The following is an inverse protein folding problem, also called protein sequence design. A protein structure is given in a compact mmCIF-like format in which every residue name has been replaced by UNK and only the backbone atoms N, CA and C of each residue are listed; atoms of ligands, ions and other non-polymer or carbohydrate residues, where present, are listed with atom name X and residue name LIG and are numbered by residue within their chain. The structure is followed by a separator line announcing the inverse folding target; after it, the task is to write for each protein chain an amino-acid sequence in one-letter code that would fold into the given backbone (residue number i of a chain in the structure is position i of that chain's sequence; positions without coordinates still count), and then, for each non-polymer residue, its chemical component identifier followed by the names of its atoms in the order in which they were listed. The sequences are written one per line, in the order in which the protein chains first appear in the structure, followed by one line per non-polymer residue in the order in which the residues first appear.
data_IF_306371666770
#
_entry.id   IF_306371666770
#
_cell.length_a   1.000
_cell.length_b   1.000
_cell.length_c   1.000
_cell.angle_alpha   90.00
_cell.angle_beta   90.00
_cell.angle_gamma   90.00
#
_symmetry.space_group_name_H-M   'P 1'
#
loop_
_entity.id
_entity.type
_entity.pdbx_description
1 polymer ?
#
# COMPACT_ATOMS: atom_id res chain seq x y z
N UNK A 1 -9.88 60.81 -30.46
CA UNK A 1 -10.21 59.55 -30.78
C UNK A 1 -10.07 59.28 -29.73
N UNK A 2 -11.09 58.76 -28.53
CA UNK A 2 -11.38 58.68 -26.96
C UNK A 2 -11.17 56.91 -27.12
N UNK A 3 -10.32 56.50 -26.48
CA UNK A 3 -10.17 54.67 -25.82
C UNK A 3 -10.31 55.24 -24.31
N UNK A 4 -11.34 54.47 -23.95
CA UNK A 4 -11.86 54.63 -22.37
C UNK A 4 -11.29 53.52 -22.11
N UNK A 5 -9.80 53.54 -20.96
CA UNK A 5 -9.30 52.23 -20.46
C UNK A 5 -9.95 51.41 -19.24
N UNK A 6 -10.84 50.82 -18.98
CA UNK A 6 -11.27 49.93 -18.45
C UNK A 6 -10.76 49.30 -17.14
N UNK A 7 -10.61 49.45 -15.89
CA UNK A 7 -10.41 49.11 -14.96
C UNK A 7 -10.80 47.75 -14.99
N UNK A 8 -9.96 46.64 -14.99
CA UNK A 8 -10.42 45.43 -14.18
C UNK A 8 -9.89 45.39 -13.37
N UNK A 9 -10.28 45.41 -12.26
CA UNK A 9 -9.85 45.05 -10.57
C UNK A 9 -10.15 43.64 -10.62
N UNK A 10 -8.96 42.21 -10.77
CA UNK A 10 -8.88 41.07 -10.84
C UNK A 10 -8.72 40.96 -9.09
N UNK A 11 -9.28 40.54 -8.56
CA UNK A 11 -9.37 39.99 -7.18
C UNK A 11 -8.84 38.89 -7.41
N UNK A 12 -7.68 38.10 -6.87
CA UNK A 12 -6.88 37.22 -7.20
C UNK A 12 -7.90 36.37 -5.37
N UNK A 13 -8.85 35.49 -5.87
CA UNK A 13 -9.38 34.46 -4.52
C UNK A 13 -7.96 33.38 -4.66
N UNK A 14 -6.82 33.49 -3.80
CA UNK A 14 -6.08 32.23 -3.25
C UNK A 14 -7.44 31.38 -2.63
N UNK A 15 -7.43 30.19 -3.20
CA UNK A 15 -8.53 29.51 -2.16
C UNK A 15 -7.21 28.56 -1.81
N UNK A 16 -6.61 28.52 -0.86
CA UNK A 16 -5.82 27.44 0.04
C UNK A 16 -6.97 26.43 0.32
N UNK A 17 -6.26 25.14 -0.64
CA UNK A 17 -7.08 24.01 -0.39
C UNK A 17 -6.54 23.29 0.49
N UNK A 18 -6.49 23.08 2.00
CA UNK A 18 -6.08 22.13 3.33
C UNK A 18 -7.20 21.48 2.87
N UNK A 19 -6.64 20.12 2.02
CA UNK A 19 -6.38 19.09 1.88
C UNK A 19 -6.53 17.96 3.46
N UNK A 20 -7.55 18.58 4.09
CA UNK A 20 -7.18 17.57 5.57
C UNK A 20 -7.20 16.20 5.13
N UNK A 21 -6.16 15.34 4.88
CA UNK A 21 -5.87 13.90 4.39
C UNK A 21 -6.57 13.17 5.63
N UNK A 22 -7.83 13.11 5.53
CA UNK A 22 -8.73 12.01 6.83
C UNK A 22 -8.04 10.77 6.21
N UNK A 23 -7.39 9.72 7.01
CA UNK A 23 -6.64 8.56 6.55
C UNK A 23 -7.78 7.86 6.64
N UNK A 24 -8.06 7.37 5.16
CA UNK A 24 -9.89 6.88 5.20
C UNK A 24 -9.49 5.36 5.32
N UNK A 25 -8.02 4.75 5.06
CA UNK A 25 -7.73 3.18 4.95
C UNK A 25 -6.30 3.18 5.58
N UNK A 26 -6.00 2.18 6.56
CA UNK A 26 -4.44 1.78 6.96
C UNK A 26 -3.62 1.22 5.61
N UNK A 27 -2.73 1.25 5.11
CA UNK A 27 -2.41 0.66 3.81
C UNK A 27 -0.98 0.79 3.47
N UNK A 28 -0.47 -0.09 2.74
CA UNK A 28 1.21 -0.35 2.89
C UNK A 28 1.79 0.29 1.54
N UNK A 29 2.63 1.55 1.32
CA UNK A 29 2.68 2.41 0.81
C UNK A 29 4.07 1.61 -0.19
N UNK A 30 3.97 1.93 -1.81
CA UNK A 30 5.05 0.53 -2.28
C UNK A 30 6.63 1.63 -2.55
N UNK A 31 7.51 1.29 -2.03
CA UNK A 31 8.57 2.43 -1.97
C UNK A 31 9.92 1.91 -3.31
N UNK A 32 9.70 0.85 -3.23
CA UNK A 32 11.02 -0.31 -3.82
C UNK A 32 10.54 -1.47 -4.60
N UNK A 33 11.30 -1.70 -5.83
CA UNK A 33 10.80 -2.73 -6.37
C UNK A 33 11.70 -3.30 -7.11
N UNK A 34 12.34 -4.46 -6.38
CA UNK A 34 13.31 -5.57 -7.47
C UNK A 34 12.94 -6.83 -7.74
N UNK A 35 13.66 -6.93 -8.85
CA UNK A 35 12.91 -8.25 -9.84
C UNK A 35 14.07 -9.33 -9.58
N UNK A 36 14.14 -10.23 -9.46
CA UNK A 36 15.17 -11.50 -9.30
C UNK A 36 14.89 -12.67 -10.19
N UNK A 37 15.56 -12.93 -11.01
CA UNK A 37 15.58 -14.24 -11.90
C UNK A 37 15.35 -15.51 -11.54
N UNK A 38 14.58 -16.63 -11.37
CA UNK A 38 14.63 -17.48 -10.76
C UNK A 38 14.86 -18.72 -12.23
N UNK A 39 14.42 -18.19 -13.05
CA UNK A 39 15.15 -19.40 -14.21
C UNK A 39 14.84 -18.35 -15.55
N UNK A 40 14.91 -19.24 -16.65
CA UNK A 40 14.30 -18.61 -18.17
C UNK A 40 12.53 -18.25 -18.04
N UNK A 41 11.84 -18.83 -17.51
CA UNK A 41 10.41 -18.31 -17.65
C UNK A 41 10.09 -17.64 -16.34
N UNK A 42 10.54 -17.57 -15.39
CA UNK A 42 9.99 -16.90 -14.55
C UNK A 42 10.73 -15.95 -13.63
N UNK A 43 10.02 -14.72 -13.02
CA UNK A 43 11.23 -14.02 -12.01
C UNK A 43 10.28 -13.31 -10.77
N UNK A 44 11.15 -13.52 -9.42
CA UNK A 44 10.79 -13.12 -8.08
C UNK A 44 10.85 -10.95 -8.25
N UNK A 45 9.57 -10.80 -8.30
CA UNK A 45 9.32 -9.69 -7.95
C UNK A 45 9.32 -9.22 -6.46
N UNK A 46 9.98 -8.46 -5.78
CA UNK A 46 10.40 -7.94 -4.41
C UNK A 46 9.84 -6.43 -4.57
N UNK A 47 8.53 -6.20 -3.63
CA UNK A 47 8.33 -5.04 -3.49
C UNK A 47 8.64 -4.66 -1.92
N UNK A 48 9.14 -3.93 -1.55
CA UNK A 48 9.36 -2.96 0.09
C UNK A 48 8.48 -2.07 0.52
N UNK A 49 7.37 -2.05 1.15
CA UNK A 49 6.65 -0.63 0.98
C UNK A 49 6.52 -0.35 2.62
N UNK A 50 5.94 0.54 2.59
CA UNK A 50 6.04 1.38 4.39
C UNK A 50 4.53 1.39 4.62
N UNK A 51 4.34 0.91 5.82
CA UNK A 51 2.99 1.06 6.34
C UNK A 51 3.00 1.81 7.59
N UNK A 52 1.88 2.74 7.95
CA UNK A 52 1.98 3.00 9.53
C UNK A 52 0.26 2.83 9.90
N UNK A 53 0.36 2.60 11.06
CA UNK A 53 -0.59 2.53 11.91
C UNK A 53 -0.47 3.61 13.19
N UNK A 54 -1.45 4.24 12.58
CA UNK A 54 -1.82 5.57 14.06
C UNK A 54 -2.23 4.75 15.64
N UNK A 55 -1.68 5.34 16.64
CA UNK A 55 -1.58 4.77 17.77
C UNK A 55 -3.38 4.99 18.56
N UNK A 56 -3.48 6.08 17.96
CA UNK A 56 -5.16 6.37 18.00
C UNK A 56 -6.07 6.11 16.69
N UNK A 57 -5.72 4.85 16.82
CA UNK A 57 -6.62 4.23 15.23
C UNK A 57 -7.81 3.76 15.55
N UNK A 58 -9.10 4.18 14.83
CA UNK A 58 -10.36 3.67 15.15
C UNK A 58 -10.65 2.46 13.87
N UNK A 59 -10.08 2.37 13.00
CA UNK A 59 -9.86 1.35 11.91
C UNK A 59 -10.09 0.31 12.70
N UNK A 60 -11.01 -0.94 12.08
CA UNK A 60 -10.56 -2.17 12.40
C UNK A 60 -9.89 -3.03 11.43
N UNK A 61 -9.75 -2.80 9.84
CA UNK A 61 -8.70 -3.31 8.97
C UNK A 61 -7.53 -2.66 8.14
N UNK A 62 -6.63 -2.84 8.08
CA UNK A 62 -5.60 -2.43 7.29
C UNK A 62 -5.40 -3.51 5.80
N UNK A 63 -4.98 -2.91 4.56
CA UNK A 63 -5.01 -3.19 3.59
C UNK A 63 -3.77 -3.47 3.02
N UNK A 64 -3.07 -4.29 2.10
CA UNK A 64 -1.99 -4.34 1.47
C UNK A 64 -2.76 -4.84 -0.11
N UNK A 65 -2.37 -4.24 -0.74
CA UNK A 65 -2.66 -4.24 -2.62
C UNK A 65 -1.98 -4.38 -3.24
N UNK A 66 -1.98 -4.93 -4.61
CA UNK A 66 -1.50 -4.31 -5.47
C UNK A 66 -1.87 -4.36 -7.12
N UNK A 67 -2.05 -3.62 -7.37
CA UNK A 67 -2.65 -3.08 -9.22
C UNK A 67 -2.55 -4.34 -10.01
N UNK A 68 -3.21 -4.26 -10.32
CA UNK A 68 -3.24 -5.54 -11.88
C UNK A 68 -1.79 -5.32 -12.53
N UNK A 69 -1.47 -6.50 -13.19
CA UNK A 69 -0.04 -6.67 -13.11
C UNK A 69 0.59 -8.47 -13.70
N UNK A 70 1.06 -8.19 -14.79
CA UNK A 70 1.65 -9.56 -15.28
C UNK A 70 2.13 -10.62 -13.96
N UNK A 71 1.58 -12.10 -13.99
CA UNK A 71 2.02 -12.59 -13.19
C UNK A 71 1.85 -14.60 -13.65
N UNK A 72 1.88 -15.50 -12.57
CA UNK A 72 2.57 -16.78 -12.94
C UNK A 72 1.32 -17.30 -12.25
N UNK A 73 0.64 -18.01 -12.68
CA UNK A 73 -1.00 -18.75 -11.87
C UNK A 73 -0.32 -19.66 -11.03
N UNK A 74 -0.78 -19.91 -10.05
CA UNK A 74 -0.83 -21.11 -8.92
C UNK A 74 0.73 -20.78 -7.92
N UNK A 75 1.05 -19.71 -7.99
CA UNK A 75 2.06 -19.14 -7.27
C UNK A 75 1.18 -17.94 -6.21
N UNK A 76 0.62 -17.94 -5.10
CA UNK A 76 0.43 -16.96 -4.26
C UNK A 76 1.34 -15.83 -4.14
N UNK A 77 0.74 -14.54 -3.85
CA UNK A 77 1.83 -13.49 -3.21
C UNK A 77 2.39 -14.02 -1.93
N UNK A 78 3.41 -13.62 -1.89
CA UNK A 78 3.63 -14.13 -0.08
C UNK A 78 4.21 -12.13 1.03
N UNK A 79 3.26 -12.17 1.53
CA UNK A 79 3.46 -10.79 2.67
C UNK A 79 4.09 -11.03 3.97
N UNK A 80 5.46 -10.27 4.43
CA UNK A 80 5.65 -10.15 5.22
C UNK A 80 5.89 -8.66 6.38
N UNK A 81 5.19 -8.71 7.02
CA UNK A 81 5.29 -7.34 7.97
C UNK A 81 6.54 -7.67 8.87
N UNK A 82 7.58 -6.01 8.74
CA UNK A 82 8.58 -6.28 9.83
C UNK A 82 8.51 -5.16 10.40
N UNK A 83 8.93 -5.02 11.59
CA UNK A 83 9.30 -4.42 13.37
C UNK A 83 9.91 -3.79 13.51
N UNK A 84 10.54 -2.62 12.89
CA UNK A 84 12.70 -2.64 12.41
C UNK A 84 12.77 -3.64 11.82
N UNK A 85 13.88 -4.84 12.25
CA UNK A 85 14.39 -5.73 11.81
C UNK A 85 13.82 -7.32 12.24
N UNK A 86 12.88 -7.12 13.14
CA UNK A 86 12.30 -8.24 13.56
C UNK A 86 10.71 -8.64 12.71
N UNK A 87 10.71 -10.00 12.26
CA UNK A 87 9.38 -10.31 11.44
C UNK A 87 8.43 -10.65 11.87
N UNK A 88 7.49 -10.01 12.53
CA UNK A 88 5.90 -9.78 12.68
C UNK A 88 4.86 -10.23 12.86
N UNK A 89 4.68 -10.46 11.44
CA UNK A 89 3.41 -11.11 10.49
C UNK A 89 3.84 -11.41 9.30
N UNK A 90 2.75 -12.82 8.94
CA UNK A 90 2.87 -13.35 7.44
C UNK A 90 1.93 -13.75 7.07
N UNK A 91 1.77 -13.88 5.96
CA UNK A 91 0.63 -13.92 4.70
C UNK A 91 0.92 -14.26 3.40
N UNK A 92 -0.16 -15.56 2.90
CA UNK A 92 -0.05 -15.81 1.87
C UNK A 92 -1.86 -15.24 1.01
N UNK A 93 -1.87 -14.28 0.11
CA UNK A 93 -3.08 -14.11 -0.91
C UNK A 93 -3.11 -14.76 -2.35
N UNK A 94 -4.36 -15.20 -2.76
CA UNK A 94 -4.35 -15.43 -4.37
C UNK A 94 -4.23 -13.90 -4.94
N UNK A 95 -3.83 -14.35 -6.57
CA UNK A 95 -3.05 -13.36 -7.57
C UNK A 95 -4.71 -13.61 -8.20
N UNK A 96 -5.39 -12.58 -8.67
CA UNK A 96 -6.75 -12.56 -9.08
C UNK A 96 -6.37 -12.93 -10.81
N UNK A 97 -7.27 -13.14 -11.35
CA UNK A 97 -7.22 -12.95 -13.02
C UNK A 97 -7.19 -12.11 -13.40
N UNK A 98 -7.04 -10.83 -13.30
CA UNK A 98 -6.03 -9.53 -13.54
C UNK A 98 -4.59 -9.36 -13.06
N UNK A 99 -4.07 -10.21 -12.04
CA UNK A 99 -2.77 -10.14 -11.25
C UNK A 99 -3.01 -9.14 -9.84
N UNK A 100 -4.08 -8.96 -9.86
CA UNK A 100 -4.00 -7.89 -8.75
C UNK A 100 -4.36 -9.09 -7.53
N UNK A 101 -4.34 -8.40 -6.67
CA UNK A 101 -4.04 -9.24 -5.42
C UNK A 101 -4.68 -7.67 -3.86
N UNK A 102 -5.63 -8.61 -2.87
CA UNK A 102 -5.50 -7.83 -1.49
C UNK A 102 -5.44 -8.49 -0.55
N UNK A 103 -4.48 -8.21 0.26
CA UNK A 103 -4.59 -8.83 1.69
C UNK A 103 -5.56 -8.12 2.67
N UNK A 104 -6.18 -8.69 3.28
CA UNK A 104 -7.21 -7.17 4.36
C UNK A 104 -6.82 -8.17 5.45
N UNK A 105 -6.47 -7.58 6.43
CA UNK A 105 -6.25 -7.85 8.18
C UNK A 105 -6.77 -7.15 9.11
N UNK A 106 -6.85 -7.54 10.18
CA UNK A 106 -7.30 -7.20 11.70
C UNK A 106 -6.31 -6.50 11.77
N UNK A 107 -6.49 -4.84 12.28
CA UNK A 107 -5.27 -3.91 12.99
C UNK A 107 -5.86 -3.94 14.54
N UNK A 108 -6.79 -3.85 14.91
CA UNK A 108 -7.90 -3.84 15.90
C UNK A 108 -8.20 -5.55 16.62
N UNK A 109 -8.22 -5.80 18.29
CA UNK A 109 -9.27 -6.52 18.20
C UNK A 109 -9.88 -6.30 19.68
N UNK A 110 -11.10 -6.85 20.04
CA UNK A 110 -12.20 -6.63 20.92
C UNK A 110 -11.47 -7.40 21.77
N UNK A 111 -10.96 -7.23 22.96
CA UNK A 111 -10.57 -7.92 24.48
C UNK A 111 -12.09 -8.46 24.87
N UNK A 112 -12.19 -9.62 25.07
CA UNK A 112 -13.02 -10.30 25.44
C UNK A 112 -13.29 -10.48 26.92
N UNK A 113 -12.55 -9.90 27.85
CA UNK A 113 -12.12 -9.85 29.07
C UNK A 113 -12.63 -8.71 29.78
N UNK A 114 -12.43 -7.85 29.12
CA UNK A 114 -12.56 -6.07 29.48
C UNK A 114 -13.62 -5.28 28.42
N UNK A 115 -13.68 -5.88 27.06
CA UNK A 115 -14.50 -5.24 26.69
C UNK A 115 -14.24 -4.27 25.55
N UNK A 116 -12.81 -3.90 26.31
CA UNK A 116 -12.20 -3.21 25.00
C UNK A 116 -11.34 -2.96 23.59
N UNK A 117 -11.34 -1.93 22.62
CA UNK A 117 -10.95 -2.71 21.34
C UNK A 117 -9.28 -2.30 22.16
N UNK A 118 -8.33 -3.28 21.90
CA UNK A 118 -6.80 -3.16 21.56
C UNK A 118 -6.54 -2.90 20.25
N UNK A 119 -5.12 -2.23 20.12
CA UNK A 119 -4.53 -2.21 18.71
C UNK A 119 -3.83 -3.57 18.85
N UNK A 120 -3.64 -4.25 17.73
CA UNK A 120 -2.96 -5.54 17.46
C UNK A 120 -1.60 -5.34 16.63
N UNK A 121 -1.97 -3.90 15.33
CA UNK A 121 -0.94 -3.45 14.96
C UNK A 121 -0.80 -2.23 15.69
N UNK A 122 0.37 -1.21 15.52
CA UNK A 122 0.75 -0.23 15.77
C UNK A 122 2.22 0.48 15.99
N UNK A 123 2.03 1.57 14.87
CA UNK A 123 3.43 2.13 14.50
C UNK A 123 3.75 2.15 12.98
N UNK A 124 4.98 1.96 12.92
CA UNK A 124 5.88 1.74 11.25
C UNK A 124 6.29 0.37 11.18
N UNK A 125 5.53 0.11 9.88
CA UNK A 125 5.90 -1.32 9.49
C UNK A 125 7.02 -1.32 8.40
N UNK A 126 8.03 -2.31 7.84
CA UNK A 126 8.49 -2.44 7.07
C UNK A 126 7.76 -3.52 6.29
N UNK A 127 6.71 -3.63 5.17
CA UNK A 127 6.01 -4.67 4.26
C UNK A 127 6.61 -5.06 3.22
N UNK A 128 7.43 -6.03 3.02
CA UNK A 128 7.82 -7.38 1.85
C UNK A 128 6.98 -7.67 1.30
N UNK A 129 6.55 -7.57 0.18
CA UNK A 129 5.93 -8.69 -0.87
C UNK A 129 6.44 -8.98 -1.88
N UNK A 130 6.09 -10.77 -2.02
CA UNK A 130 6.49 -11.16 -3.17
C UNK A 130 5.54 -11.48 -4.00
N UNK A 131 5.96 -11.66 -5.15
CA UNK A 131 5.10 -12.07 -6.19
C UNK A 131 5.58 -13.03 -7.14
N UNK A 132 5.21 -13.72 -8.08
CA UNK A 132 5.92 -14.38 -9.31
C UNK A 132 5.63 -14.09 -10.51
N UNK A 133 6.16 -13.55 -11.02
CA UNK A 133 6.31 -12.81 -12.38
C UNK A 133 6.75 -13.26 -13.66
N UNK A 134 6.14 -14.09 -14.97
CA UNK A 134 7.32 -14.33 -16.17
C UNK A 134 8.55 -13.14 -16.33
N UNK A 135 9.42 -14.05 -16.91
CA UNK A 135 10.73 -13.53 -16.99
C UNK A 135 11.05 -12.67 -18.09
N UNK A 136 11.12 -11.17 -17.79
CA UNK A 136 11.00 -10.48 -18.70
C UNK A 136 12.81 -10.35 -19.65
N UNK A 137 13.51 -10.81 -19.26
CA UNK A 137 15.31 -10.68 -19.25
C UNK A 137 15.33 -11.52 -20.59
N UNK A 138 15.21 -11.09 -21.91
CA UNK A 138 16.01 -11.46 -22.60
C UNK A 138 17.33 -11.79 -22.51
N UNK A 139 17.89 -13.24 -22.27
CA UNK A 139 18.46 -13.98 -21.93
C UNK A 139 19.37 -13.45 -23.56
N UNK A 140 20.52 -12.58 -23.22
CA UNK A 140 21.61 -12.49 -23.65
C UNK A 140 22.46 -13.93 -24.48
#
# INVERSE_FOLDING_TARGET
MNLKFNVFLMASIIAVLSIGVIPTEISAQPNEVTITPINEEISLEKTVATMYVPEDNTLPWGFVKGAPSEYVERFPVIIQFYSGEDPVHFAQVDVKGDGSYEYKFRVRNLDSTTGEFVNIFEGEYTVKIFKVIPNSNDIV
#
